data_IF_321057686711
#
_entry.id   IF_321057686711
#
_cell.length_a   1.000
_cell.length_b   1.000
_cell.length_c   1.000
_cell.angle_alpha   90.00
_cell.angle_beta   90.00
_cell.angle_gamma   90.00
#
_symmetry.space_group_name_H-M   'P 1'
#
loop_
_entity.id
_entity.type
_entity.pdbx_description
1 polymer ?
#
# COMPACT_ATOMS: atom_id res chain seq x y z
N UNK A 1 -4.40 -45.14 7.98
CA UNK A 1 -3.99 -43.53 8.26
C UNK A 1 -4.25 -43.22 6.33
N UNK A 2 -5.55 -43.27 5.82
CA UNK A 2 -5.97 -43.25 4.59
C UNK A 2 -5.02 -41.99 3.44
N UNK A 3 -4.88 -42.40 2.49
CA UNK A 3 -4.36 -41.52 1.46
C UNK A 3 -5.20 -40.23 1.35
N UNK A 4 -6.83 -40.28 1.72
CA UNK A 4 -7.71 -38.91 1.85
C UNK A 4 -7.15 -38.10 2.74
N UNK A 5 -6.81 -38.72 4.08
CA UNK A 5 -6.32 -37.64 4.94
C UNK A 5 -4.78 -36.73 4.37
N UNK A 6 -4.09 -37.44 3.42
CA UNK A 6 -3.14 -36.95 3.26
C UNK A 6 -3.93 -35.96 1.97
N UNK A 7 -4.46 -36.07 1.43
CA UNK A 7 -5.06 -35.16 0.24
C UNK A 7 -5.66 -33.42 0.75
N UNK A 8 -6.01 -34.23 1.82
CA UNK A 8 -6.95 -33.06 2.10
C UNK A 8 -5.78 -31.79 3.20
N UNK A 9 -4.74 -32.80 3.85
CA UNK A 9 -3.84 -31.61 4.36
C UNK A 9 -2.97 -31.42 2.93
N UNK A 10 -2.81 -31.60 2.21
CA UNK A 10 -2.21 -31.28 0.98
C UNK A 10 -2.87 -30.07 0.47
N UNK A 11 -4.13 -30.02 0.29
CA UNK A 11 -4.62 -28.62 -0.23
C UNK A 11 -5.24 -27.66 0.91
N UNK A 12 -4.76 -27.62 2.34
CA UNK A 12 -4.85 -26.76 3.05
C UNK A 12 -3.28 -26.30 3.42
N UNK A 13 -2.43 -27.03 3.09
CA UNK A 13 -0.76 -26.37 2.41
C UNK A 13 -0.94 -25.15 1.82
N UNK A 14 -1.80 -25.43 0.54
CA UNK A 14 -2.11 -24.37 -0.71
C UNK A 14 -2.28 -23.29 -0.18
N UNK A 15 -4.05 -23.93 0.32
CA UNK A 15 -4.87 -22.73 0.78
C UNK A 15 -4.01 -22.00 1.66
N UNK A 16 -2.87 -21.75 2.51
CA UNK A 16 -2.56 -21.49 3.31
C UNK A 16 -1.15 -20.45 2.87
N UNK A 17 -0.44 -21.46 2.02
CA UNK A 17 0.61 -20.49 1.41
C UNK A 17 0.09 -19.22 0.02
N UNK A 18 -1.45 -19.74 -0.37
CA UNK A 18 -1.78 -18.91 -0.98
C UNK A 18 -2.71 -17.57 -0.32
N UNK A 19 -3.22 -17.70 1.27
CA UNK A 19 -3.55 -16.85 1.81
C UNK A 19 -2.50 -15.89 2.47
N UNK A 20 -1.36 -16.56 2.82
CA UNK A 20 -0.14 -15.57 3.37
C UNK A 20 0.20 -14.58 2.12
N UNK A 21 0.32 -15.39 0.94
CA UNK A 21 0.79 -14.77 -0.65
C UNK A 21 -0.45 -13.71 -1.23
N UNK A 22 -1.56 -13.70 -0.64
CA UNK A 22 -2.96 -12.63 -1.01
C UNK A 22 -2.69 -11.11 0.61
N UNK A 23 -2.12 -11.65 1.95
CA UNK A 23 -2.08 -11.16 2.88
C UNK A 23 -1.29 -9.85 2.96
N UNK A 24 0.18 -10.06 2.23
CA UNK A 24 1.07 -9.46 1.70
C UNK A 24 0.52 -8.03 0.88
N UNK A 25 -0.54 -8.59 -0.45
CA UNK A 25 -0.97 -7.53 -1.16
C UNK A 25 -2.40 -6.85 -0.62
N UNK A 26 -3.28 -7.28 0.26
CA UNK A 26 -3.50 -6.57 1.05
C UNK A 26 -3.64 -5.46 2.08
N UNK A 27 -2.08 -5.80 2.95
CA UNK A 27 -1.80 -5.09 3.55
C UNK A 27 -1.02 -3.60 2.52
N UNK A 28 -0.73 -4.19 1.72
CA UNK A 28 -0.50 -2.62 1.00
C UNK A 28 -1.85 -1.90 0.64
N UNK A 29 -2.54 -2.59 0.34
CA UNK A 29 -3.87 -1.41 0.04
C UNK A 29 -4.16 -0.82 1.49
N UNK A 30 -4.28 -1.43 2.49
CA UNK A 30 -4.63 -1.19 3.85
C UNK A 30 -3.70 0.00 4.39
N UNK A 31 -2.05 -0.32 4.45
CA UNK A 31 -1.15 1.03 4.17
C UNK A 31 -1.29 2.30 3.46
N UNK A 32 -2.14 1.82 2.04
CA UNK A 32 -1.94 3.35 1.40
C UNK A 32 -3.22 3.73 1.47
N UNK A 33 -4.72 3.12 1.82
CA UNK A 33 -5.76 3.31 3.02
C UNK A 33 -5.16 4.47 3.91
N UNK A 34 -4.36 3.82 4.75
CA UNK A 34 -4.42 4.96 5.83
C UNK A 34 -3.65 6.52 5.83
N UNK A 35 -2.48 5.45 4.97
CA UNK A 35 -1.77 6.94 4.00
C UNK A 35 -2.10 8.20 3.39
N UNK A 36 -3.30 7.97 2.27
CA UNK A 36 -4.12 8.85 1.98
C UNK A 36 -5.30 9.06 3.13
N UNK A 37 -5.60 8.76 4.02
CA UNK A 37 -6.54 9.42 5.17
C UNK A 37 -5.48 9.85 6.00
N UNK A 38 -4.03 9.86 6.16
CA UNK A 38 -3.55 10.72 7.64
C UNK A 38 -3.61 12.19 7.23
N UNK A 39 -3.60 12.72 6.07
CA UNK A 39 -3.41 14.41 5.72
C UNK A 39 -4.69 14.82 6.34
N UNK A 40 -5.60 13.94 6.77
CA UNK A 40 -7.39 14.99 6.99
C UNK A 40 -7.36 14.82 8.55
N UNK A 41 -6.68 14.45 9.09
CA UNK A 41 -6.48 14.23 10.68
C UNK A 41 -4.85 15.50 11.00
N UNK A 42 -3.61 14.93 10.29
CA UNK A 42 -2.48 15.79 10.50
C UNK A 42 -2.55 17.17 9.87
N UNK A 43 -3.58 17.68 8.89
CA UNK A 43 -3.47 18.64 8.60
C UNK A 43 -4.32 19.86 9.51
N UNK A 44 -5.35 19.60 10.37
CA UNK A 44 -6.35 20.04 11.11
C UNK A 44 -5.11 20.37 12.44
N UNK A 45 -4.84 19.31 12.93
CA UNK A 45 -3.83 19.01 13.85
C UNK A 45 -2.57 19.89 14.18
N UNK A 46 -1.92 20.15 13.02
CA UNK A 46 -0.78 21.00 12.84
C UNK A 46 -1.24 22.68 12.85
N UNK A 47 -2.91 22.56 11.94
CA UNK A 47 -3.04 24.14 11.94
C UNK A 47 -3.72 24.58 13.75
N UNK A 48 -3.99 24.05 14.75
CA UNK A 48 -4.21 23.90 15.79
C UNK A 48 -3.47 23.90 16.90
N UNK A 49 -2.17 23.49 16.35
CA UNK A 49 -1.19 23.34 17.09
C UNK A 49 -0.24 24.62 17.00
N UNK A 50 -0.01 25.39 15.84
CA UNK A 50 0.69 26.29 15.32
C UNK A 50 -0.26 27.63 15.57
N UNK A 51 -1.21 27.87 15.84
CA UNK A 51 -1.72 28.77 16.77
C UNK A 51 -1.32 29.97 15.06
N UNK A 52 -2.00 29.67 13.80
CA UNK A 52 -1.78 30.34 12.78
C UNK A 52 -2.20 29.47 11.48
N UNK A 53 -3.09 30.03 11.30
CA UNK A 53 -4.10 28.86 9.54
C UNK A 53 -3.07 29.76 8.60
N UNK A 54 -1.99 30.67 8.98
CA UNK A 54 -0.95 30.62 7.63
C UNK A 54 0.07 30.34 7.51
N UNK A 55 0.64 28.90 8.02
CA UNK A 55 1.29 28.22 7.99
C UNK A 55 1.32 27.15 7.16
N UNK A 56 -0.21 27.14 6.73
CA UNK A 56 -0.43 25.49 5.91
C UNK A 56 -1.27 26.35 5.09
N UNK A 57 -1.44 27.11 3.91
CA UNK A 57 -2.06 27.75 3.00
C UNK A 57 -3.02 26.67 2.43
N UNK A 58 -4.02 26.77 1.26
CA UNK A 58 -4.77 25.95 1.02
C UNK A 58 -4.37 25.22 -0.41
N UNK A 59 -3.65 26.28 -0.38
CA UNK A 59 -2.63 25.71 -1.52
C UNK A 59 -1.63 24.84 -1.22
N UNK A 60 -0.95 24.93 -0.23
CA UNK A 60 -0.26 23.92 0.15
C UNK A 60 -0.88 22.68 0.79
N UNK A 61 -2.16 22.68 1.32
CA UNK A 61 -2.57 21.00 1.35
C UNK A 61 -3.31 20.47 0.23
N UNK A 62 -3.85 21.81 -0.56
CA UNK A 62 -3.76 20.64 -1.73
C UNK A 62 -2.69 19.76 -2.73
N UNK A 63 -1.62 20.24 -2.33
CA UNK A 63 -0.19 20.19 -2.50
C UNK A 63 0.07 18.67 -2.09
N UNK A 64 -0.46 18.59 -0.95
CA UNK A 64 -0.01 17.69 0.29
C UNK A 64 -0.97 16.38 0.09
N UNK A 65 -1.87 16.60 -0.34
CA UNK A 65 -3.00 15.55 -0.74
C UNK A 65 -2.48 15.06 -2.20
N UNK A 66 -2.37 15.94 -2.63
CA UNK A 66 -2.24 15.26 -4.72
C UNK A 66 -1.10 14.61 -5.00
N UNK A 67 0.06 14.75 -3.96
CA UNK A 67 1.62 14.55 -4.10
C UNK A 67 1.86 12.82 -4.49
N UNK A 68 1.09 12.26 -3.39
CA UNK A 68 0.62 10.37 -3.42
C UNK A 68 0.50 10.32 -5.12
N UNK A 69 -0.24 10.69 -5.90
CA UNK A 69 -0.85 10.68 -7.16
C UNK A 69 0.03 10.87 -8.13
N UNK A 70 0.24 12.45 -7.86
CA UNK A 70 1.49 12.92 -9.36
C UNK A 70 2.95 11.95 -8.67
N UNK A 71 3.35 11.27 -8.37
CA UNK A 71 4.42 10.78 -7.62
C UNK A 71 4.07 9.02 -8.41
N UNK A 72 2.52 8.76 -8.36
CA UNK A 72 2.59 7.91 -9.09
C UNK A 72 2.43 7.13 -10.53
N UNK A 73 2.65 8.38 -11.09
CA UNK A 73 2.83 8.79 -12.60
C UNK A 73 4.31 7.82 -13.37
N UNK A 74 5.42 8.68 -12.70
CA UNK A 74 6.78 7.51 -12.64
C UNK A 74 6.83 6.04 -12.45
N UNK A 75 5.90 5.91 -11.46
CA UNK A 75 5.89 4.13 -11.00
C UNK A 75 5.15 3.27 -12.05
N UNK A 76 4.49 4.30 -12.71
CA UNK A 76 3.43 3.34 -13.90
C UNK A 76 4.63 2.71 -14.69
N UNK A 77 5.54 3.43 -14.87
CA UNK A 77 6.56 3.25 -16.30
C UNK A 77 8.08 2.16 -15.35
N UNK A 78 8.37 2.14 -13.99
CA UNK A 78 9.11 1.67 -13.43
C UNK A 78 8.82 0.78 -12.89
N UNK A 79 7.94 0.46 -12.44
CA UNK A 79 7.89 -1.39 -11.99
C UNK A 79 7.42 -1.79 -12.79
N UNK A 80 6.32 -1.67 -13.92
CA UNK A 80 6.26 -2.63 -15.57
C UNK A 80 7.88 -2.87 -15.79
N UNK A 81 8.58 -2.31 -16.24
CA UNK A 81 10.12 -2.21 -16.35
C UNK A 81 11.14 -3.58 -15.18
N UNK A 82 10.44 -3.30 -14.33
CA UNK A 82 11.39 -3.78 -13.04
C UNK A 82 10.78 -5.39 -13.16
N UNK A 83 9.39 -5.43 -13.27
CA UNK A 83 8.92 -6.77 -13.50
C UNK A 83 9.63 -7.66 -14.38
N UNK A 84 9.18 -6.97 -15.84
CA UNK A 84 9.92 -7.63 -17.14
C UNK A 84 11.10 -7.86 -16.34
N UNK A 85 11.77 -7.52 -15.73
CA UNK A 85 13.82 -7.40 -15.91
C UNK A 85 13.79 -8.47 -14.77
N UNK A 86 13.10 -8.76 -13.36
CA UNK A 86 13.97 -9.73 -12.20
C UNK A 86 12.97 -10.10 -11.77
N UNK A 87 11.09 -10.30 -12.43
CA UNK A 87 9.88 -10.49 -12.11
C UNK A 87 8.77 -10.24 -11.18
N UNK A 88 7.74 -10.53 -10.51
CA UNK A 88 6.71 -10.06 -10.42
C UNK A 88 6.74 -10.03 -8.69
N UNK A 89 7.82 -10.46 -8.39
CA UNK A 89 8.14 -10.89 -6.77
C UNK A 89 8.71 -9.10 -5.97
N UNK A 90 9.08 -8.77 -7.24
CA UNK A 90 10.54 -7.21 -6.72
C UNK A 90 9.51 -6.12 -6.13
N UNK A 91 9.24 -6.66 -7.05
CA UNK A 91 7.57 -4.63 -7.61
C UNK A 91 6.51 -4.78 -6.47
N UNK A 92 6.62 -6.16 -5.17
CA UNK A 92 5.81 -6.65 -4.29
C UNK A 92 6.41 -6.55 -3.31
N UNK A 93 7.50 -5.92 -2.90
CA UNK A 93 8.63 -5.50 -1.75
C UNK A 93 8.85 -3.98 -1.26
N UNK A 94 9.09 -3.22 -2.53
CA UNK A 94 9.57 -1.96 -3.35
C UNK A 94 8.11 -1.48 -3.44
#
# INVERSE_FOLDING_TARGET
>A
MGKEELKTSGYWIYFFRQLFSCSAVIMNFFIFGLYMGAPTVIIPQLREEANATAIISPEMTSWLSSISTYSAIPWAVILPMIAYRFGRKIPLIL
#
